data_IF_384311675739
#
_entry.id   IF_384311675739
#
_cell.length_a   1.000
_cell.length_b   1.000
_cell.length_c   1.000
_cell.angle_alpha   90.00
_cell.angle_beta   90.00
_cell.angle_gamma   90.00
#
_symmetry.space_group_name_H-M   'P 1'
#
loop_
_entity.id
_entity.type
_entity.pdbx_description
1 polymer ?
#
# COMPACT_ATOMS: atom_id res chain seq x y z
N UNK A 1 -52.83 44.36 9.79
CA UNK A 1 -51.31 44.42 9.06
C UNK A 1 -50.02 43.27 9.30
N UNK A 2 -50.34 42.61 8.07
CA UNK A 2 -49.19 41.36 7.84
C UNK A 2 -47.88 42.28 7.49
N UNK A 3 -46.63 41.75 7.93
CA UNK A 3 -45.82 42.23 7.39
C UNK A 3 -44.78 40.76 7.13
N UNK A 4 -45.08 41.02 5.85
CA UNK A 4 -43.89 40.20 4.75
C UNK A 4 -42.44 40.53 4.57
N UNK A 5 -41.79 39.61 5.20
CA UNK A 5 -40.36 39.26 5.59
C UNK A 5 -40.04 38.23 5.38
N UNK A 6 -39.88 37.61 3.98
CA UNK A 6 -39.59 36.58 3.35
C UNK A 6 -39.01 36.29 1.85
N UNK A 7 -38.05 37.45 1.75
CA UNK A 7 -37.45 37.71 0.40
C UNK A 7 -36.12 37.72 0.54
N UNK A 8 -35.25 37.35 1.48
CA UNK A 8 -33.63 37.28 1.17
C UNK A 8 -32.93 36.14 2.08
N UNK A 9 -33.48 35.04 1.70
CA UNK A 9 -32.61 33.56 1.79
C UNK A 9 -32.26 33.26 0.27
N UNK A 10 -31.68 33.42 -0.19
CA UNK A 10 -30.80 32.23 -1.04
C UNK A 10 -29.90 33.19 -2.31
N UNK A 11 -28.34 33.07 -2.13
CA UNK A 11 -27.81 32.25 -2.67
C UNK A 11 -26.66 31.95 -2.49
N UNK A 12 -26.22 32.58 -1.12
CA UNK A 12 -24.46 31.96 -0.25
C UNK A 12 -24.45 30.58 -0.46
N UNK A 13 -25.22 29.47 -0.15
CA UNK A 13 -25.14 28.34 -0.27
C UNK A 13 -25.02 27.03 -1.29
N UNK A 14 -25.68 27.71 -2.97
CA UNK A 14 -25.52 27.59 -4.13
C UNK A 14 -23.82 27.25 -4.55
N UNK A 15 -22.86 28.52 -4.02
CA UNK A 15 -21.69 28.68 -4.64
C UNK A 15 -20.41 27.85 -3.76
N UNK A 16 -21.15 27.45 -2.85
CA UNK A 16 -20.19 26.06 -2.24
C UNK A 16 -19.85 25.12 -3.26
N UNK A 17 -20.40 24.57 -3.94
CA UNK A 17 -20.67 23.13 -4.61
C UNK A 17 -20.20 23.27 -5.76
N UNK A 18 -19.30 24.22 -6.55
CA UNK A 18 -18.73 24.45 -7.54
C UNK A 18 -17.19 23.62 -7.07
N UNK A 19 -17.14 21.98 -6.68
CA UNK A 19 -15.67 21.34 -6.62
C UNK A 19 -14.99 21.84 -8.16
N UNK A 20 -14.13 22.84 -7.70
CA UNK A 20 -12.66 23.51 -8.34
C UNK A 20 -12.33 21.77 -9.36
N UNK A 21 -12.12 22.40 -10.72
CA UNK A 21 -11.63 21.01 -12.07
C UNK A 21 -10.26 20.48 -11.02
N UNK A 22 -9.45 21.04 -10.84
CA UNK A 22 -8.90 19.56 -10.63
C UNK A 22 -8.61 19.40 -9.17
N UNK A 23 -9.65 19.97 -8.30
CA UNK A 23 -10.14 18.46 -7.13
C UNK A 23 -11.22 17.33 -8.19
N UNK A 24 -11.76 17.08 -8.95
CA UNK A 24 -12.11 16.34 -9.78
C UNK A 24 -11.28 15.52 -10.66
N UNK A 25 -10.13 15.82 -10.55
CA UNK A 25 -9.38 15.47 -11.10
C UNK A 25 -8.30 14.18 -10.43
N UNK A 26 -7.97 15.37 -9.30
CA UNK A 26 -7.24 13.96 -8.12
C UNK A 26 -7.98 13.48 -7.55
N UNK A 27 -9.32 13.94 -7.65
CA UNK A 27 -9.93 12.16 -6.93
C UNK A 27 -9.94 11.09 -7.86
N UNK A 28 -10.68 11.51 -8.97
CA UNK A 28 -10.22 10.60 -10.37
C UNK A 28 -8.98 9.65 -10.16
N UNK A 29 -7.64 10.24 -10.46
CA UNK A 29 -6.73 10.09 -10.20
C UNK A 29 -5.95 9.32 -8.89
N UNK A 30 -7.10 9.59 -7.93
CA UNK A 30 -6.71 8.45 -6.86
C UNK A 30 -7.74 7.59 -6.82
N UNK A 31 -8.09 7.11 -7.65
CA UNK A 31 -9.37 6.27 -7.08
C UNK A 31 -8.42 5.41 -8.14
N UNK A 32 -8.17 5.59 -9.55
CA UNK A 32 -7.78 5.50 -10.58
C UNK A 32 -6.29 4.54 -10.11
N UNK A 33 -5.50 4.81 -9.58
CA UNK A 33 -4.38 4.05 -9.16
C UNK A 33 -4.32 3.52 -7.86
N UNK A 34 -5.47 3.32 -7.29
CA UNK A 34 -5.53 2.75 -6.31
C UNK A 34 -6.31 1.23 -6.51
N UNK A 35 -7.39 1.40 -7.86
CA UNK A 35 -8.19 0.62 -8.50
C UNK A 35 -7.09 -0.54 -9.07
N UNK A 36 -6.00 0.59 -9.49
CA UNK A 36 -5.01 -0.21 -10.60
C UNK A 36 -3.76 -1.09 -9.54
N UNK A 37 -3.86 -0.18 -8.23
CA UNK A 37 -2.34 -0.72 -7.06
C UNK A 37 -2.91 -1.98 -6.60
N UNK A 38 -3.96 -1.63 -6.23
CA UNK A 38 -4.39 -2.78 -5.19
C UNK A 38 -4.75 -3.77 -5.65
N UNK A 39 -5.27 -4.48 -6.81
CA UNK A 39 -5.34 -6.07 -7.35
C UNK A 39 -3.92 -5.96 -8.40
N UNK A 40 -3.44 -5.25 -8.11
CA UNK A 40 -1.77 -5.26 -9.03
C UNK A 40 -0.97 -6.27 -8.20
N UNK A 41 -1.21 -5.21 -6.95
CA UNK A 41 -0.49 -5.89 -5.72
C UNK A 41 -0.66 -7.17 -5.05
N UNK A 42 -2.31 -7.53 -5.01
CA UNK A 42 -2.89 -8.97 -4.55
C UNK A 42 -2.50 -9.72 -6.12
N UNK A 43 -2.65 -9.30 -7.19
CA UNK A 43 -2.17 -10.38 -8.14
C UNK A 43 -0.37 -10.94 -8.24
N UNK A 44 0.56 -9.87 -7.75
CA UNK A 44 1.52 -10.04 -7.43
C UNK A 44 1.90 -11.18 -6.82
N UNK A 45 1.40 -10.74 -5.32
CA UNK A 45 0.87 -12.19 -4.71
C UNK A 45 0.95 -13.09 -5.04
N UNK A 46 -0.39 -13.62 -6.00
CA UNK A 46 -0.57 -14.77 -6.25
C UNK A 46 0.01 -15.20 -7.07
N UNK A 47 0.62 -14.10 -8.01
CA UNK A 47 1.96 -15.13 -9.26
C UNK A 47 2.82 -15.80 -7.88
N UNK A 48 3.52 -15.08 -6.93
CA UNK A 48 4.65 -15.83 -6.17
C UNK A 48 4.37 -16.95 -5.66
N UNK A 49 2.82 -16.95 -5.13
CA UNK A 49 2.44 -18.33 -4.22
C UNK A 49 2.31 -19.44 -5.02
N UNK A 50 1.59 -19.04 -6.58
CA UNK A 50 1.52 -20.08 -7.66
C UNK A 50 3.00 -20.61 -8.13
N UNK A 51 4.11 -19.48 -8.08
CA UNK A 51 5.17 -20.27 -7.91
C UNK A 51 6.33 -20.52 -7.03
N UNK A 52 5.84 -20.47 -5.98
CA UNK A 52 6.42 -21.36 -4.68
C UNK A 52 5.22 -23.03 -5.06
N UNK A 53 4.58 -22.73 -5.60
CA UNK A 53 4.35 -24.64 -5.35
C UNK A 53 5.05 -25.41 -6.97
N UNK A 54 5.22 -24.59 -7.91
CA UNK A 54 6.41 -25.10 -9.05
C UNK A 54 7.26 -26.14 -8.33
N UNK A 55 7.86 -27.18 -9.02
CA UNK A 55 8.98 -28.02 -8.57
C UNK A 55 10.06 -27.43 -8.82
N UNK A 56 11.15 -27.03 -8.26
CA UNK A 56 12.32 -26.34 -8.45
C UNK A 56 13.41 -27.69 -9.25
N UNK A 57 12.96 -28.10 -10.33
CA UNK A 57 13.58 -29.25 -10.97
C UNK A 57 14.61 -28.25 -12.34
N UNK A 58 15.14 -29.27 -13.10
CA UNK A 58 16.12 -29.09 -13.94
C UNK A 58 15.14 -29.09 -15.48
N UNK A 59 15.28 -28.46 -16.37
CA UNK A 59 15.18 -28.81 -18.10
C UNK A 59 14.01 -27.64 -18.00
N UNK A 60 12.79 -28.30 -18.47
CA UNK A 60 11.60 -27.34 -18.80
C UNK A 60 10.71 -27.07 -17.69
N UNK A 61 11.46 -27.32 -16.56
CA UNK A 61 10.25 -27.18 -15.24
C UNK A 61 10.88 -26.11 -14.56
N UNK A 62 12.34 -25.59 -14.86
CA UNK A 62 13.10 -25.00 -14.61
C UNK A 62 12.56 -23.61 -15.30
N UNK A 63 12.23 -23.49 -16.88
CA UNK A 63 12.23 -22.56 -17.36
C UNK A 63 10.94 -22.11 -17.22
N UNK A 64 9.59 -22.91 -16.66
CA UNK A 64 8.48 -22.39 -15.91
C UNK A 64 8.47 -21.88 -14.51
N UNK A 65 9.14 -22.03 -14.16
CA UNK A 65 8.95 -21.26 -13.00
C UNK A 65 9.83 -19.63 -13.07
N UNK A 66 10.56 -19.99 -14.00
CA UNK A 66 11.82 -18.81 -14.36
C UNK A 66 10.80 -17.79 -15.09
N UNK A 67 9.69 -18.39 -15.94
CA UNK A 67 8.55 -17.45 -16.55
C UNK A 67 7.78 -16.69 -15.44
N UNK A 68 7.21 -17.46 -14.52
CA UNK A 68 6.41 -17.11 -13.48
C UNK A 68 7.16 -16.09 -12.70
N UNK A 69 8.19 -16.36 -12.07
CA UNK A 69 8.82 -15.36 -11.69
C UNK A 69 9.33 -13.71 -12.31
N UNK A 70 9.22 -14.66 -13.34
CA UNK A 70 9.63 -13.07 -14.34
C UNK A 70 8.57 -12.64 -14.24
N UNK A 71 7.47 -12.85 -14.65
CA UNK A 71 6.03 -12.04 -14.51
C UNK A 71 5.50 -11.45 -13.36
N UNK A 72 6.08 -11.94 -12.05
CA UNK A 72 5.84 -11.55 -10.83
C UNK A 72 6.63 -10.81 -10.49
N UNK A 73 8.18 -10.16 -10.47
CA UNK A 73 8.97 -9.15 -10.73
C UNK A 73 8.74 -8.26 -11.74
N UNK A 74 8.48 -8.33 -12.47
CA UNK A 74 7.31 -7.63 -14.21
C UNK A 74 6.18 -6.87 -13.17
N UNK A 75 5.11 -7.56 -12.81
CA UNK A 75 3.99 -7.00 -11.92
C UNK A 75 4.69 -5.99 -11.12
N UNK A 76 5.40 -6.38 -9.78
CA UNK A 76 5.83 -5.59 -9.14
C UNK A 76 6.51 -4.18 -9.41
N UNK A 77 7.49 -4.26 -10.46
CA UNK A 77 8.17 -3.38 -10.90
C UNK A 77 7.19 -2.26 -11.40
N UNK A 78 5.97 -2.72 -12.36
CA UNK A 78 4.77 -1.74 -12.50
C UNK A 78 4.12 -1.30 -11.91
N UNK A 79 3.89 -1.78 -10.46
CA UNK A 79 3.31 -1.11 -9.15
C UNK A 79 4.09 0.09 -9.05
N UNK A 80 5.89 -0.64 -8.22
CA UNK A 80 6.51 0.48 -8.13
C UNK A 80 6.16 1.63 -9.22
N UNK A 81 6.33 1.74 -10.32
CA UNK A 81 6.24 2.90 -10.88
C UNK A 81 5.05 3.50 -10.80
N UNK A 82 3.94 2.92 -10.34
CA UNK A 82 2.65 3.38 -10.43
C UNK A 82 2.61 3.97 -8.89
N UNK A 83 3.09 3.91 -7.95
CA UNK A 83 3.02 4.02 -6.55
C UNK A 83 3.26 5.54 -6.20
N UNK A 84 3.88 6.47 -7.00
CA UNK A 84 4.60 8.13 -6.80
C UNK A 84 2.61 8.64 -7.50
N UNK A 85 2.81 8.06 -8.18
CA UNK A 85 1.01 8.51 -8.81
C UNK A 85 0.12 8.90 -7.91
N UNK A 86 -0.26 7.44 -7.22
CA UNK A 86 -1.02 7.21 -6.10
C UNK A 86 -0.68 8.31 -5.32
N UNK A 87 0.73 8.97 -4.54
CA UNK A 87 1.37 9.28 -3.52
C UNK A 87 1.05 11.12 -3.91
N UNK A 88 1.04 11.39 -5.21
CA UNK A 88 1.08 12.97 -5.71
C UNK A 88 -0.48 12.87 -5.40
N UNK A 89 -1.38 11.91 -5.48
CA UNK A 89 -2.52 11.94 -5.99
C UNK A 89 -2.99 11.92 -4.70
N UNK A 90 -2.90 11.78 -3.86
CA UNK A 90 -2.97 12.07 -2.25
C UNK A 90 -2.89 12.85 -1.57
N UNK A 91 -1.91 14.02 -2.11
CA UNK A 91 -1.14 15.39 -1.25
C UNK A 91 -2.57 16.22 -0.81
N UNK A 92 -3.51 16.04 -1.54
CA UNK A 92 -4.71 16.87 -0.90
C UNK A 92 -5.23 16.81 0.32
N UNK A 93 -5.24 15.17 0.68
CA UNK A 93 -6.04 14.74 2.04
C UNK A 93 -5.13 14.75 2.89
N UNK A 94 -3.37 14.80 2.56
CA UNK A 94 -3.06 14.58 3.67
C UNK A 94 -2.71 16.39 4.75
N UNK A 95 -3.50 16.81 3.75
CA UNK A 95 -3.72 18.70 4.58
C UNK A 95 -4.87 18.80 5.50
N UNK A 96 -5.77 17.73 5.51
CA UNK A 96 -6.39 17.71 6.34
C UNK A 96 -5.72 17.89 7.56
N UNK A 97 -7.08 18.98 8.56
CA UNK A 97 -6.71 19.45 10.17
C UNK A 97 -6.91 18.56 10.89
N UNK A 98 -5.94 18.60 11.56
CA UNK A 98 -5.23 17.28 12.41
C UNK A 98 -6.64 17.32 13.86
N UNK A 99 -7.73 16.40 13.79
CA UNK A 99 -8.56 16.63 15.49
C UNK A 99 -7.95 17.45 16.61
N UNK A 100 -8.22 18.06 17.06
CA UNK A 100 -8.13 19.05 18.01
C UNK A 100 -8.24 18.29 19.27
N UNK A 101 -9.14 17.38 18.99
CA UNK A 101 -9.66 16.58 20.50
C UNK A 101 -9.34 15.09 20.21
N UNK A 102 -9.56 14.25 21.10
CA UNK A 102 -9.21 12.91 21.15
C UNK A 102 -9.88 11.65 20.37
N UNK A 103 -9.26 11.01 19.28
CA UNK A 103 -9.49 10.25 18.11
C UNK A 103 -9.94 9.12 18.60
N UNK A 104 -10.45 8.58 17.84
CA UNK A 104 -11.10 6.99 17.82
C UNK A 104 -9.81 6.26 17.29
N UNK A 105 -9.72 5.30 18.05
CA UNK A 105 -8.67 3.89 17.41
C UNK A 105 -8.84 3.87 16.15
N UNK A 106 -10.27 3.77 15.94
CA UNK A 106 -10.19 2.68 14.34
C UNK A 106 -9.43 4.30 13.16
N UNK A 107 -9.86 5.51 13.01
CA UNK A 107 -9.03 6.66 12.29
C UNK A 107 -7.58 6.20 12.79
N UNK A 108 -7.03 6.24 13.92
CA UNK A 108 -5.68 5.98 13.98
C UNK A 108 -4.86 4.48 13.54
N UNK A 109 -6.11 3.64 13.44
CA UNK A 109 -5.62 2.36 12.75
C UNK A 109 -5.41 2.51 11.33
N UNK A 110 -6.20 2.81 10.97
CA UNK A 110 -6.70 3.02 9.47
C UNK A 110 -5.47 4.08 9.05
N UNK A 111 -4.63 4.82 9.40
CA UNK A 111 -3.72 5.80 9.36
C UNK A 111 -2.52 5.03 9.40
N UNK A 112 -2.25 4.23 10.18
CA UNK A 112 -1.14 3.43 10.13
C UNK A 112 -1.34 2.25 9.40
N UNK A 113 -1.71 1.75 9.06
CA UNK A 113 -2.21 0.63 7.80
C UNK A 113 -1.70 1.73 6.57
N UNK A 114 -2.85 2.55 6.44
CA UNK A 114 -2.26 2.77 5.33
C UNK A 114 -0.79 3.57 4.70
N UNK A 115 -0.20 4.26 5.83
CA UNK A 115 0.82 4.49 5.65
C UNK A 115 1.90 3.38 5.85
N UNK A 116 1.89 2.46 6.48
CA UNK A 116 2.20 0.73 6.24
C UNK A 116 2.30 0.53 4.92
N UNK A 117 1.14 0.58 4.19
CA UNK A 117 1.09 0.01 2.75
C UNK A 117 2.18 0.77 2.12
N UNK A 118 1.61 1.88 2.17
CA UNK A 118 2.15 2.90 0.95
C UNK A 118 3.66 2.67 1.16
N UNK A 119 4.21 2.73 2.58
CA UNK A 119 6.04 2.49 2.61
C UNK A 119 5.95 0.76 1.49
N UNK A 120 5.21 -0.18 2.10
CA UNK A 120 5.72 -1.86 1.79
C UNK A 120 5.02 -1.54 -0.02
N UNK A 121 4.70 -0.62 -0.45
CA UNK A 121 4.23 -0.88 -2.10
C UNK A 121 5.53 -0.30 -2.93
N UNK A 122 6.35 0.44 -2.18
CA UNK A 122 8.29 0.63 -2.59
C UNK A 122 8.83 -0.21 -2.04
N UNK A 123 9.12 -0.66 -0.89
CA UNK A 123 9.75 -1.57 -0.35
C UNK A 123 9.79 -2.88 -1.05
N UNK A 124 8.76 -3.91 -1.19
CA UNK A 124 8.47 -4.86 -1.48
C UNK A 124 8.94 -4.57 -3.64
N UNK A 125 8.36 -4.17 -3.99
CA UNK A 125 9.16 -4.04 -5.69
C UNK A 125 10.35 -3.85 -5.63
N UNK A 126 10.80 -3.18 -4.39
CA UNK A 126 12.41 -2.97 -4.36
C UNK A 126 12.78 -3.67 -4.18
N UNK A 127 12.75 -4.57 -3.09
CA UNK A 127 13.57 -6.05 -2.41
C UNK A 127 13.42 -7.12 -3.56
N UNK A 128 12.85 -7.17 -4.73
CA UNK A 128 12.44 -8.44 -5.07
C UNK A 128 13.58 -8.06 -6.35
N UNK A 129 14.00 -7.43 -7.08
CA UNK A 129 14.93 -7.33 -8.06
C UNK A 129 15.99 -7.40 -7.79
N UNK A 130 16.72 -6.60 -6.42
CA UNK A 130 17.76 -7.47 -5.94
C UNK A 130 18.31 -8.67 -5.13
N UNK A 131 16.64 -9.69 -4.67
CA UNK A 131 16.72 -10.75 -4.36
C UNK A 131 16.78 -11.56 -5.86
N UNK A 132 16.12 -11.29 -6.90
CA UNK A 132 16.61 -12.00 -7.66
C UNK A 132 17.08 -11.28 -8.98
N UNK A 133 18.35 -10.90 -8.66
CA UNK A 133 18.99 -9.93 -9.97
C UNK A 133 20.13 -10.84 -10.12
N UNK A 134 20.75 -12.35 -9.69
CA UNK A 134 21.92 -12.53 -10.19
C UNK A 134 22.02 -13.92 -10.27
N UNK A 135 22.36 -14.39 -11.15
CA UNK A 135 22.55 -15.71 -12.38
C UNK A 135 22.75 -16.97 -11.54
N UNK A 136 22.89 -18.39 -12.31
CA UNK A 136 22.43 -19.34 -12.48
C UNK A 136 22.87 -20.11 -11.30
N UNK A 137 22.58 -19.95 -9.88
CA UNK A 137 22.39 -20.64 -9.03
C UNK A 137 21.42 -21.05 -8.70
N UNK A 138 20.47 -20.08 -7.94
CA UNK A 138 19.12 -20.07 -7.35
C UNK A 138 18.65 -18.77 -7.77
N UNK A 139 16.99 -18.97 -8.43
CA UNK A 139 16.33 -17.87 -8.51
C UNK A 139 16.58 -16.32 -9.64
N UNK A 140 17.28 -17.08 -10.61
CA UNK A 140 16.89 -15.72 -12.20
C UNK A 140 15.96 -15.70 -12.48
N UNK A 141 15.61 -14.54 -12.70
CA UNK A 141 13.89 -14.63 -13.40
C UNK A 141 13.97 -13.06 -13.90
N UNK A 142 13.84 -13.19 -15.48
CA UNK A 142 14.17 -12.01 -16.08
C UNK A 142 13.16 -10.79 -16.39
N UNK A 143 12.97 -9.64 -15.96
CA UNK A 143 12.08 -8.62 -16.26
C UNK A 143 12.03 -8.74 -17.65
N UNK A 144 10.19 -8.39 -18.08
CA UNK A 144 9.89 -8.44 -19.34
C UNK A 144 10.24 -7.53 -20.25
N UNK A 145 10.61 -6.53 -19.84
CA UNK A 145 10.46 -5.33 -20.26
C UNK A 145 12.23 -4.37 -21.09
N UNK A 146 12.99 -5.71 -20.89
CA UNK A 146 14.26 -6.01 -21.21
C UNK A 146 15.31 -5.20 -20.15
N UNK A 147 14.66 -4.63 -19.20
CA UNK A 147 15.60 -3.96 -18.38
C UNK A 147 16.72 -4.95 -17.45
N UNK A 148 17.88 -4.23 -16.81
CA UNK A 148 18.91 -4.94 -16.59
C UNK A 148 18.41 -5.92 -14.75
N UNK A 149 18.48 -6.92 -15.16
CA UNK A 149 18.40 -7.94 -13.96
C UNK A 149 19.01 -7.44 -12.99
N UNK A 150 19.87 -7.00 -13.30
CA UNK A 150 21.23 -6.51 -11.74
C UNK A 150 20.20 -4.92 -11.78
N UNK A 151 20.37 -4.95 -9.87
CA UNK A 151 20.02 -3.35 -9.27
C UNK A 151 21.27 -2.72 -9.24
N UNK A 152 21.86 -1.72 -9.96
CA UNK A 152 23.49 -0.98 -9.75
C UNK A 152 23.33 -0.75 -8.69
N UNK A 153 24.58 -0.63 -8.19
CA UNK A 153 25.23 -0.62 -6.90
C UNK A 153 25.32 -1.03 -5.73
N UNK A 154 24.54 -2.10 -6.12
CA UNK A 154 24.66 -3.44 -4.58
C UNK A 154 25.24 -4.24 -4.75
N UNK A 155 25.77 -4.57 -3.70
CA UNK A 155 27.05 -5.68 -3.53
C UNK A 155 26.11 -7.26 -3.54
N UNK A 156 26.99 -7.71 -4.54
CA UNK A 156 26.51 -9.17 -4.52
C UNK A 156 26.78 -10.18 -3.62
N UNK A 157 27.39 -9.89 -2.23
CA UNK A 157 27.34 -10.42 -1.22
C UNK A 157 25.68 -10.30 -0.33
N UNK A 158 25.30 -9.09 -0.65
CA UNK A 158 23.95 -8.32 -0.13
C UNK A 158 22.77 -9.17 -0.64
N UNK A 159 22.87 -8.72 -2.13
CA UNK A 159 21.87 -9.37 -2.95
C UNK A 159 21.53 -10.56 -2.85
N UNK A 160 22.37 -11.72 -2.62
CA UNK A 160 22.50 -13.32 -2.61
C UNK A 160 22.44 -13.48 -0.76
N UNK A 161 22.55 -13.08 0.17
CA UNK A 161 22.28 -12.97 1.44
C UNK A 161 21.26 -13.65 2.19
N UNK A 162 20.74 -14.26 2.71
CA UNK A 162 19.85 -14.82 3.44
C UNK A 162 19.23 -13.37 4.20
N UNK A 163 19.67 -12.54 4.54
CA UNK A 163 19.19 -10.99 4.93
C UNK A 163 18.12 -10.55 3.88
N UNK A 164 18.13 -10.45 2.75
CA UNK A 164 18.03 -9.74 1.74
C UNK A 164 16.99 -10.70 1.32
N UNK A 165 17.17 -12.40 1.02
CA UNK A 165 16.00 -13.21 0.88
C UNK A 165 14.72 -13.00 1.86
N UNK A 166 15.13 -13.01 3.50
CA UNK A 166 13.98 -13.41 4.59
C UNK A 166 13.43 -11.76 4.49
N UNK A 167 14.57 -10.83 4.17
CA UNK A 167 13.71 -9.60 4.15
C UNK A 167 12.24 -9.46 3.21
N UNK A 168 12.35 -9.60 2.46
CA UNK A 168 11.39 -9.81 0.99
C UNK A 168 10.37 -10.99 1.50
N UNK A 169 10.71 -11.98 1.77
CA UNK A 169 9.50 -12.81 2.24
C UNK A 169 9.08 -12.85 3.58
N UNK A 170 9.85 -11.99 4.22
CA UNK A 170 9.00 -11.85 5.76
C UNK A 170 7.86 -10.23 5.25
N UNK A 171 8.39 -9.40 4.40
CA UNK A 171 7.71 -8.31 3.80
C UNK A 171 6.40 -8.71 3.24
N UNK A 172 6.28 -9.60 2.62
CA UNK A 172 4.84 -10.29 2.49
C UNK A 172 4.04 -10.79 3.05
N UNK A 173 4.38 -11.30 4.26
CA UNK A 173 3.91 -11.31 5.35
C UNK A 173 2.94 -10.11 5.91
N UNK A 174 4.05 -9.48 6.39
CA UNK A 174 3.76 -7.75 6.74
C UNK A 174 2.85 -7.54 5.69
N UNK A 175 2.81 -6.72 4.93
CA UNK A 175 1.75 -6.18 3.94
C UNK A 175 0.61 -7.03 3.30
N UNK A 176 0.77 -8.50 3.89
CA UNK A 176 -0.83 -9.10 3.20
C UNK A 176 -1.70 -8.69 5.05
N UNK A 177 -0.37 -9.08 5.80
CA UNK A 177 -1.73 -8.60 7.40
C UNK A 177 -1.97 -7.50 7.16
N UNK A 178 -1.67 -5.92 6.68
CA UNK A 178 -2.12 -4.90 6.93
C UNK A 178 -3.02 -4.73 5.43
N UNK A 179 -3.19 -5.41 4.65
CA UNK A 179 -3.92 -5.16 3.62
C UNK A 179 -4.93 -6.03 3.70
N UNK A 180 -5.26 -7.11 4.34
CA UNK A 180 -6.48 -7.49 5.09
C UNK A 180 -7.01 -6.67 6.38
N UNK A 181 -5.76 -6.19 7.43
CA UNK A 181 -6.54 -5.37 7.90
C UNK A 181 -7.44 -3.89 7.33
N UNK A 182 -6.69 -3.71 6.36
CA UNK A 182 -7.10 -1.89 5.75
C UNK A 182 -8.61 -2.89 5.12
N UNK A 183 -9.15 -3.97 4.45
CA UNK A 183 -10.11 -4.35 3.90
C UNK A 183 -11.16 -4.74 5.07
N UNK A 184 -10.66 -4.84 6.17
CA UNK A 184 -11.58 -5.23 7.32
C UNK A 184 -11.90 -3.54 8.08
N UNK A 185 -11.03 -2.59 8.20
CA UNK A 185 -11.47 -1.42 7.89
C UNK A 185 -11.97 -0.77 7.69
N UNK A 186 -12.21 -1.11 6.13
CA UNK A 186 -13.19 -0.76 5.16
C UNK A 186 -14.97 -1.35 5.35
N UNK A 187 -14.63 -2.60 5.06
CA UNK A 187 -15.96 -3.34 5.72
C UNK A 187 -16.52 -2.76 6.91
N UNK A 188 -15.83 -2.24 7.86
CA UNK A 188 -16.46 -1.88 9.53
C UNK A 188 -17.16 -0.53 8.97
N UNK A 189 -16.41 0.38 8.21
CA UNK A 189 -17.17 1.75 7.84
C UNK A 189 -18.28 1.97 7.20
N UNK A 190 -18.49 0.67 6.14
CA UNK A 190 -19.32 0.35 5.36
C UNK A 190 -20.62 -0.34 6.39
N UNK A 191 -20.73 -1.24 7.04
CA UNK A 191 -21.64 -1.70 7.89
C UNK A 191 -21.66 -0.36 8.49
N UNK A 192 -20.77 0.50 9.25
CA UNK A 192 -21.58 1.59 10.21
C UNK A 192 -22.48 2.43 9.18
N UNK A 193 -22.21 2.70 8.17
CA UNK A 193 -23.05 3.19 7.43
C UNK A 193 -24.51 2.65 7.04
N UNK A 194 -24.58 1.60 7.62
CA UNK A 194 -25.97 0.68 7.10
C UNK A 194 -26.86 0.41 8.79
N UNK A 195 -26.35 1.06 9.27
CA UNK A 195 -26.89 0.62 10.90
C UNK A 195 -27.70 2.05 11.09
N UNK A 196 -29.26 1.60 11.62
CA UNK A 196 -30.03 2.60 11.86
C UNK A 196 -29.90 3.21 13.37
N UNK A 197 -29.15 2.77 14.20
CA UNK A 197 -28.39 3.07 15.40
C UNK A 197 -27.33 2.86 15.37
N UNK A 198 -26.21 3.55 16.27
CA UNK A 198 -24.62 3.25 16.08
C UNK A 198 -24.47 2.24 17.15
N UNK A 199 -24.89 1.53 17.21
CA UNK A 199 -23.89 0.13 17.76
C UNK A 199 -22.54 0.68 18.23
N UNK A 200 -22.39 0.61 19.44
CA UNK A 200 -21.17 1.40 19.82
C UNK A 200 -20.22 -0.08 19.92
N UNK A 201 -19.60 0.08 18.61
CA UNK A 201 -18.48 -0.95 19.00
C UNK A 201 -17.05 -0.56 19.35
N UNK A 202 -16.71 -0.80 20.53
CA UNK A 202 -15.30 -0.50 21.14
C UNK A 202 -14.61 0.64 20.72
N UNK A 203 -15.00 1.80 22.35
CA UNK A 203 -14.82 3.39 22.83
C UNK A 203 -13.50 3.80 23.07
N UNK A 204 -12.68 3.28 22.54
CA UNK A 204 -10.98 3.33 22.77
C UNK A 204 -11.00 4.81 21.87
N UNK A 205 -10.30 5.87 22.93
CA UNK A 205 -10.09 7.24 22.67
C UNK A 205 -8.90 7.42 22.85
N UNK A 206 -8.00 7.50 21.68
CA UNK A 206 -6.31 8.11 21.79
C UNK A 206 -6.30 9.03 21.72
N UNK A 207 -5.20 9.87 22.19
CA UNK A 207 -4.59 11.60 22.03
C UNK A 207 -4.72 12.07 20.73
N UNK A 208 -4.66 12.94 20.34
CA UNK A 208 -4.01 13.24 18.90
C UNK A 208 -2.89 13.34 18.13
N UNK A 209 -2.15 13.04 19.29
CA UNK A 209 -0.79 12.64 19.10
C UNK A 209 -0.43 11.58 18.08
N UNK A 210 -1.36 10.28 18.36
CA UNK A 210 -1.58 8.89 18.01
C UNK A 210 -1.54 8.91 16.62
N UNK A 211 -2.47 9.81 16.13
CA UNK A 211 -3.21 10.45 14.37
C UNK A 211 -1.61 10.59 13.72
N UNK A 212 -1.48 11.85 14.41
CA UNK A 212 -0.31 12.40 13.83
C UNK A 212 1.05 11.49 13.66
N UNK A 213 1.35 10.70 14.54
CA UNK A 213 2.62 9.67 14.68
C UNK A 213 2.61 8.24 13.87
N UNK A 214 0.88 8.44 13.38
CA UNK A 214 1.02 7.33 12.74
C UNK A 214 1.30 7.04 11.54
N UNK A 215 2.12 8.13 10.32
CA UNK A 215 3.31 7.77 9.21
C UNK A 215 4.01 6.65 10.17
N UNK A 216 4.92 7.66 10.62
CA UNK A 216 6.51 7.54 11.78
C UNK A 216 6.00 5.94 11.94
N UNK A 217 5.02 5.62 12.67
CA UNK A 217 4.57 4.09 13.06
C UNK A 217 4.53 3.38 11.67
N UNK A 218 3.48 4.31 10.99
CA UNK A 218 3.83 2.73 9.73
C UNK A 218 5.33 2.83 9.02
N UNK A 219 5.83 3.82 9.06
CA UNK A 219 6.89 3.34 8.65
C UNK A 219 8.09 2.71 9.78
N UNK A 220 8.08 2.62 10.49
CA UNK A 220 8.62 1.76 11.63
C UNK A 220 8.49 0.88 11.78
N UNK A 221 7.76 0.14 11.70
CA UNK A 221 7.12 -1.33 11.15
C UNK A 221 7.98 -2.12 9.81
N UNK A 222 8.60 -1.45 8.86
CA UNK A 222 9.37 -1.77 8.31
C UNK A 222 10.91 -1.61 8.30
N UNK A 223 11.05 -0.69 8.75
CA UNK A 223 12.41 -0.34 9.91
C UNK A 223 12.55 -2.11 10.78
N UNK A 224 11.90 -1.75 11.36
CA UNK A 224 11.24 -3.25 12.71
C UNK A 224 11.92 -4.90 12.12
N UNK A 225 11.16 -4.86 10.67
CA UNK A 225 11.31 -5.94 9.88
C UNK A 225 12.93 -6.03 9.28
N UNK A 226 12.93 -4.98 8.88
CA UNK A 226 14.58 -5.26 8.37
C UNK A 226 15.70 -5.27 9.38
N UNK A 227 15.47 -4.97 10.71
CA UNK A 227 16.56 -5.36 11.84
C UNK A 227 15.97 -6.75 11.94
N UNK A 228 14.74 -6.90 12.24
CA UNK A 228 14.72 -8.56 12.68
C UNK A 228 14.91 -9.51 11.12
N UNK A 229 14.91 -9.23 10.40
CA UNK A 229 15.75 -9.71 9.27
C UNK A 229 16.95 -9.90 9.20
N UNK A 230 17.98 -8.69 9.66
CA UNK A 230 19.46 -8.63 10.00
C UNK A 230 19.45 -9.67 10.94
N UNK A 231 18.95 -9.30 12.09
CA UNK A 231 19.18 -10.41 13.21
C UNK A 231 18.93 -12.15 13.48
N UNK A 232 18.24 -12.16 12.40
CA UNK A 232 17.46 -13.60 12.31
C UNK A 232 18.59 -14.50 11.18
N UNK A 233 18.72 -13.71 10.29
CA UNK A 233 19.54 -14.00 9.11
C UNK A 233 21.23 -14.74 9.08
#
# INVERSE_FOLDING_TARGET
MVTNQDTDRKPVQAASRAARPGRRLLRLAERTFHWILAPGLVLAIGISEYGNLLPYAAGREAAWTVTIYGLHKTVGLAMLFLVPGLAIALRPWRRRAVPTGRVGWAPVLDRVVFWGLMVGAFVIPVSGPILHGMGPGWGYAPVWWGLPNRVPFVPERLAAGPVTRDFHIQSFWLFSALAITHVILACRVWLMRRQPSPRRWIRLRLPPLAHRLAPLIGAALWVGLAIYSWTTA
#
